data_IF_228145497462
#
_entry.id   IF_228145497462
#
_cell.length_a   1.000
_cell.length_b   1.000
_cell.length_c   1.000
_cell.angle_alpha   90.00
_cell.angle_beta   90.00
_cell.angle_gamma   90.00
#
_symmetry.space_group_name_H-M   'P 1'
#
loop_
_entity.id
_entity.type
_entity.pdbx_description
1 polymer ?
#
# COMPACT_ATOMS: atom_id res chain seq x y z
N UNK A 1 6.79 7.49 25.61
CA UNK A 1 6.52 8.74 24.69
C UNK A 1 7.89 9.46 24.42
N UNK A 2 8.82 9.42 25.77
CA UNK A 2 9.94 10.67 25.16
C UNK A 2 11.02 10.55 24.00
N UNK A 3 10.74 9.25 23.70
CA UNK A 3 12.10 8.83 22.08
C UNK A 3 11.37 9.54 20.83
N UNK A 4 10.05 9.40 20.84
CA UNK A 4 9.55 10.35 19.89
C UNK A 4 9.75 12.10 19.89
N UNK A 5 9.73 12.80 21.02
CA UNK A 5 10.09 14.15 21.02
C UNK A 5 11.79 14.23 20.72
N UNK A 6 12.49 13.16 21.36
CA UNK A 6 14.02 13.63 21.58
C UNK A 6 14.04 12.90 19.89
N UNK A 7 13.18 11.85 19.11
CA UNK A 7 13.71 11.90 17.48
C UNK A 7 13.71 12.87 16.99
N UNK A 8 12.42 13.92 17.10
CA UNK A 8 12.17 14.94 16.33
C UNK A 8 12.94 16.24 16.83
N UNK A 9 13.57 16.20 17.70
CA UNK A 9 14.41 17.58 18.11
C UNK A 9 16.27 16.84 17.53
N UNK A 10 16.59 15.83 17.86
CA UNK A 10 17.17 15.36 16.73
C UNK A 10 17.43 15.19 15.19
N UNK A 11 16.45 15.14 14.76
CA UNK A 11 16.08 15.38 13.38
C UNK A 11 16.27 16.89 12.93
N UNK A 12 15.72 17.87 14.01
CA UNK A 12 15.96 19.12 13.73
C UNK A 12 17.49 19.80 13.72
N UNK A 13 18.24 19.16 14.74
CA UNK A 13 19.29 19.95 14.65
C UNK A 13 20.06 19.15 13.27
N UNK A 14 19.77 17.86 13.03
CA UNK A 14 20.41 17.69 11.92
C UNK A 14 20.07 18.19 10.35
N UNK A 15 18.54 18.09 10.24
CA UNK A 15 18.45 19.38 9.70
C UNK A 15 18.71 20.93 9.48
N UNK A 16 18.96 21.05 10.06
CA UNK A 16 19.80 22.70 10.38
C UNK A 16 21.34 22.16 9.89
N UNK A 17 22.03 21.41 10.07
CA UNK A 17 23.39 20.88 9.65
C UNK A 17 23.76 20.70 8.01
N UNK A 18 22.34 20.37 7.45
CA UNK A 18 22.03 19.73 6.20
C UNK A 18 21.32 21.41 5.51
N UNK A 19 21.09 22.33 6.14
CA UNK A 19 20.64 23.47 5.27
C UNK A 19 21.68 24.39 5.65
N UNK A 20 22.52 24.36 6.66
CA UNK A 20 23.67 25.57 6.67
C UNK A 20 24.69 25.69 6.15
N UNK A 21 24.92 25.50 4.98
CA UNK A 21 26.04 25.83 4.34
C UNK A 21 26.15 25.16 2.55
N UNK A 22 26.67 26.13 1.98
CA UNK A 22 26.92 25.65 0.22
C UNK A 22 28.32 24.74 -0.02
N UNK A 23 28.34 23.63 -0.37
CA UNK A 23 29.41 22.55 -1.32
C UNK A 23 29.11 21.66 0.29
N UNK A 24 29.63 20.30 -1.00
CA UNK A 24 30.25 19.17 -0.70
C UNK A 24 31.33 19.05 0.64
N UNK A 25 30.21 18.66 1.99
CA UNK A 25 31.04 18.79 3.57
C UNK A 25 30.60 17.43 4.04
N UNK A 26 31.49 16.90 4.42
CA UNK A 26 31.35 16.19 5.93
C UNK A 26 31.24 16.21 7.11
N UNK A 27 30.37 15.79 7.76
CA UNK A 27 30.41 16.42 9.34
C UNK A 27 29.83 15.07 10.02
N UNK A 28 31.09 14.78 11.08
CA UNK A 28 30.65 13.63 12.48
C UNK A 28 29.91 14.17 13.06
N UNK A 29 28.13 13.37 13.60
CA UNK A 29 27.73 13.72 14.35
C UNK A 29 27.41 12.59 15.92
N UNK A 30 27.46 12.96 16.90
CA UNK A 30 26.74 11.58 17.81
C UNK A 30 25.49 11.11 16.81
N UNK A 31 25.60 10.18 17.27
CA UNK A 31 24.25 9.24 17.38
C UNK A 31 23.37 9.76 18.53
N UNK A 32 21.84 9.89 18.05
CA UNK A 32 21.27 9.74 19.30
C UNK A 32 20.55 8.51 20.22
N UNK A 33 21.15 7.61 20.13
CA UNK A 33 20.87 6.44 20.57
C UNK A 33 19.28 5.77 20.08
N UNK A 34 18.53 5.02 20.97
CA UNK A 34 17.19 4.72 20.66
C UNK A 34 16.85 5.52 19.98
N UNK A 35 17.06 7.23 19.81
CA UNK A 35 16.40 7.96 19.22
C UNK A 35 16.44 7.98 17.43
N UNK A 36 17.71 7.31 17.44
CA UNK A 36 17.86 7.47 16.02
C UNK A 36 17.38 7.44 14.48
N UNK A 37 16.52 5.86 15.21
CA UNK A 37 15.38 5.62 14.08
C UNK A 37 14.08 6.08 13.91
N UNK A 38 13.45 7.24 14.78
CA UNK A 38 12.34 8.54 14.79
C UNK A 38 13.09 9.56 14.05
N UNK A 39 14.48 10.17 14.22
CA UNK A 39 14.88 11.20 13.85
C UNK A 39 15.38 10.57 12.19
N UNK A 40 15.98 9.68 11.93
CA UNK A 40 15.84 9.50 10.55
C UNK A 40 14.90 9.33 9.53
N UNK A 41 13.67 8.63 9.91
CA UNK A 41 12.26 8.60 9.51
C UNK A 41 11.61 10.00 9.36
N UNK A 42 11.93 10.71 10.56
CA UNK A 42 11.40 12.16 10.48
C UNK A 42 12.43 13.13 9.23
N UNK A 43 13.28 12.92 9.38
CA UNK A 43 14.26 13.38 8.18
C UNK A 43 13.95 13.07 6.86
N UNK A 44 13.68 12.04 6.66
CA UNK A 44 12.76 11.49 5.41
C UNK A 44 12.00 12.49 5.23
N UNK A 45 10.99 12.17 5.57
CA UNK A 45 9.66 13.22 5.76
C UNK A 45 10.24 14.26 5.50
N UNK A 46 11.27 15.16 6.45
CA UNK A 46 11.26 16.98 5.73
C UNK A 46 12.16 16.98 4.41
N UNK A 47 12.67 16.11 3.93
CA UNK A 47 13.45 15.98 2.33
C UNK A 47 12.10 15.71 1.74
N UNK A 48 11.38 15.12 1.53
CA UNK A 48 9.93 15.22 0.70
C UNK A 48 9.34 16.31 0.85
N UNK A 49 8.98 16.98 1.71
CA UNK A 49 8.68 18.41 1.96
C UNK A 49 9.07 19.36 1.49
N UNK A 50 10.70 19.37 1.26
CA UNK A 50 11.60 20.03 0.72
C UNK A 50 11.47 20.02 -0.81
N UNK A 51 11.53 19.13 -1.35
CA UNK A 51 11.15 18.32 -2.70
C UNK A 51 13.23 18.06 -2.98
N UNK A 52 13.68 17.48 -1.76
CA UNK A 52 15.54 16.70 -2.18
C UNK A 52 15.28 15.46 -1.87
N UNK A 53 16.62 14.90 -2.53
CA UNK A 53 16.59 13.61 -2.63
C UNK A 53 17.48 12.89 -1.15
N UNK A 54 17.04 12.57 -0.60
CA UNK A 54 17.73 11.70 0.50
C UNK A 54 18.66 10.64 0.50
N UNK A 55 19.86 9.79 0.55
CA UNK A 55 20.26 8.76 0.93
C UNK A 55 20.84 8.69 2.30
N UNK A 56 19.96 7.63 2.82
CA UNK A 56 20.68 7.04 3.73
C UNK A 56 21.07 5.70 3.81
N UNK A 57 22.64 5.41 4.57
CA UNK A 57 22.95 4.65 4.10
C UNK A 57 23.77 3.70 5.27
N UNK A 58 22.88 2.63 5.42
CA UNK A 58 22.97 1.72 6.22
C UNK A 58 24.38 0.77 6.34
N UNK A 59 24.88 0.48 7.57
CA UNK A 59 25.75 -0.84 7.57
C UNK A 59 25.65 -2.23 6.89
N UNK A 60 24.74 -2.66 7.23
CA UNK A 60 24.18 -3.71 6.98
C UNK A 60 22.53 -3.59 6.75
N UNK A 61 21.90 -5.03 6.41
CA UNK A 61 20.39 -5.29 6.13
C UNK A 61 19.51 -5.34 7.76
N UNK A 62 20.31 -5.19 8.86
CA UNK A 62 19.48 -5.56 10.32
C UNK A 62 19.03 -3.98 10.47
N UNK A 63 19.35 -2.73 10.22
CA UNK A 63 18.10 -1.58 10.71
C UNK A 63 17.45 -1.76 9.81
N UNK A 64 16.82 -1.95 8.66
CA UNK A 64 15.76 -1.95 7.47
C UNK A 64 14.67 -1.80 7.80
N UNK A 65 14.07 -3.23 8.38
CA UNK A 65 12.73 -3.45 9.10
C UNK A 65 12.28 -2.34 10.32
N UNK A 66 13.12 -1.93 11.01
CA UNK A 66 12.75 -0.54 12.12
C UNK A 66 12.66 1.01 11.43
N UNK A 67 13.55 0.67 10.32
CA UNK A 67 13.41 2.19 9.99
C UNK A 67 12.71 2.49 9.08
N UNK A 68 12.18 1.28 8.01
CA UNK A 68 11.24 1.01 7.08
C UNK A 68 9.65 1.40 8.45
N UNK A 69 9.42 0.91 9.21
CA UNK A 69 8.51 0.76 10.29
C UNK A 69 8.16 2.52 10.76
N UNK A 70 9.25 3.23 11.06
CA UNK A 70 9.44 4.27 11.37
C UNK A 70 8.77 5.46 10.89
N UNK A 71 9.26 5.30 9.47
CA UNK A 71 8.97 6.05 8.27
C UNK A 71 6.98 6.41 8.29
N UNK A 72 6.70 7.59 7.88
CA UNK A 72 5.33 7.67 7.99
C UNK A 72 4.83 7.25 7.19
N UNK A 73 3.49 6.60 7.36
CA UNK A 73 2.87 5.31 6.39
C UNK A 73 2.63 6.41 4.93
N UNK A 74 2.11 7.50 5.04
CA UNK A 74 1.44 7.98 3.51
C UNK A 74 2.96 8.51 2.98
N UNK A 75 3.70 8.55 3.70
CA UNK A 75 5.41 9.12 2.84
C UNK A 75 5.92 7.47 2.38
N UNK A 76 5.54 6.44 3.12
CA UNK A 76 6.53 5.35 3.04
C UNK A 76 6.49 4.60 1.10
N UNK A 77 5.87 4.62 0.51
CA UNK A 77 5.77 4.62 -0.50
C UNK A 77 6.62 5.45 -1.65
N UNK A 78 7.24 6.68 -0.96
CA UNK A 78 7.73 7.36 -1.64
C UNK A 78 9.34 7.01 -1.61
N UNK A 79 9.60 5.97 -0.34
CA UNK A 79 11.06 5.77 0.11
C UNK A 79 10.95 4.33 -0.48
N UNK A 80 12.37 4.17 -1.46
CA UNK A 80 12.91 2.57 -1.74
C UNK A 80 13.69 2.52 -0.26
N UNK A 81 13.31 1.45 -0.28
CA UNK A 81 13.61 0.52 1.03
C UNK A 81 14.56 -0.60 0.51
N UNK A 82 15.68 -0.63 0.06
CA UNK A 82 16.39 -2.17 -0.10
C UNK A 82 17.19 -2.78 0.33
N UNK A 83 17.31 -4.23 0.91
CA UNK A 83 18.26 -5.13 1.28
C UNK A 83 19.45 -5.05 0.13
N UNK A 84 20.64 -5.66 0.70
CA UNK A 84 21.58 -5.35 -0.24
C UNK A 84 21.46 -7.29 -0.96
N UNK A 85 20.82 -7.95 -0.20
CA UNK A 85 21.02 -9.36 -0.86
C UNK A 85 19.65 -9.59 -1.82
N UNK A 86 20.69 -9.65 -3.79
CA UNK A 86 19.99 -9.55 -4.58
C UNK A 86 18.48 -10.30 -5.21
N UNK A 87 18.37 -11.34 -4.20
CA UNK A 87 17.04 -11.92 -4.70
C UNK A 87 15.65 -11.11 -3.95
N UNK A 88 16.11 -10.95 -2.47
CA UNK A 88 15.13 -10.30 -1.27
C UNK A 88 15.02 -8.52 -2.25
N UNK A 89 16.02 -8.06 -2.29
CA UNK A 89 15.77 -7.31 -3.21
C UNK A 89 14.86 -6.78 -4.02
N UNK A 90 14.89 -7.54 -5.12
CA UNK A 90 14.19 -7.88 -6.48
C UNK A 90 12.66 -8.19 -5.94
N UNK A 91 12.21 -9.10 -4.13
CA UNK A 91 11.15 -8.84 -4.13
C UNK A 91 10.63 -7.94 -3.35
N UNK A 92 11.47 -7.31 -2.64
CA UNK A 92 11.24 -5.85 -2.13
C UNK A 92 10.84 -4.66 -3.10
N UNK A 93 11.60 -4.85 -3.96
CA UNK A 93 11.21 -3.69 -5.10
C UNK A 93 10.01 -3.51 -5.78
N UNK A 94 9.92 -4.95 -5.61
CA UNK A 94 8.58 -5.39 -6.44
C UNK A 94 7.06 -5.10 -5.53
N UNK A 95 7.41 -5.32 -3.99
CA UNK A 95 6.39 -5.13 -3.22
C UNK A 95 6.22 -3.25 -3.76
N UNK A 96 7.64 -2.40 -3.09
CA UNK A 96 7.60 -1.22 -3.30
C UNK A 96 6.58 -0.27 -4.45
N UNK A 97 7.52 -0.98 -5.72
CA UNK A 97 6.48 -0.96 -7.00
C UNK A 97 4.83 -0.24 -6.71
N UNK A 98 4.26 -2.54 -6.96
CA UNK A 98 2.89 -2.42 -6.50
C UNK A 98 2.52 -1.33 -5.22
N UNK A 99 3.21 -1.19 -4.20
CA UNK A 99 2.45 -0.02 -3.02
C UNK A 99 2.45 1.48 -3.51
N UNK A 100 3.39 1.57 -4.44
CA UNK A 100 3.20 3.46 -4.94
C UNK A 100 2.28 2.87 -6.18
N UNK A 101 2.36 1.96 -7.05
CA UNK A 101 0.49 2.25 -8.25
C UNK A 101 -0.06 2.05 -7.41
N UNK A 102 -0.43 1.40 -6.70
CA UNK A 102 -1.61 1.34 -5.78
C UNK A 102 -2.42 2.47 -5.07
N UNK A 103 -1.49 3.18 -4.55
CA UNK A 103 -1.66 4.74 -3.77
C UNK A 103 -1.68 6.00 -4.78
N UNK A 104 -1.12 5.79 -5.90
CA UNK A 104 -1.36 6.73 -7.21
C UNK A 104 -2.48 6.46 -7.96
N UNK A 105 -3.32 5.40 -7.92
CA UNK A 105 -4.44 4.90 -8.52
C UNK A 105 -5.68 5.01 -7.16
N UNK A 106 -5.52 4.97 -6.34
CA UNK A 106 -6.78 4.71 -5.14
C UNK A 106 -7.11 6.53 -5.07
N UNK A 107 -6.20 7.67 -4.94
CA UNK A 107 -6.39 8.63 -5.04
C UNK A 107 -7.29 8.99 -3.36
N UNK A 108 -6.74 7.75 -2.60
CA UNK A 108 -7.27 8.27 -0.94
C UNK A 108 -6.40 9.50 -0.53
N UNK A 109 -6.99 10.14 0.74
CA UNK A 109 -6.52 11.31 1.08
C UNK A 109 -5.15 10.87 1.96
N UNK A 110 -4.61 9.94 1.79
CA UNK A 110 -3.76 9.55 1.88
C UNK A 110 -2.30 9.98 1.51
N UNK A 111 -2.90 10.31 -0.25
CA UNK A 111 -1.96 10.23 -1.33
C UNK A 111 -1.98 11.62 -1.79
N UNK A 112 -2.56 12.72 -1.06
CA UNK A 112 -2.78 14.00 -1.05
C UNK A 112 -1.38 14.51 -0.88
N UNK A 113 -1.78 16.35 -0.95
CA UNK A 113 -0.29 16.96 -0.43
C UNK A 113 0.75 16.58 -1.40
N UNK A 114 1.93 17.73 -0.99
CA UNK A 114 2.68 18.64 -1.51
C UNK A 114 3.92 17.57 -2.25
N UNK A 115 4.30 15.96 -1.23
CA UNK A 115 4.93 15.28 -1.68
C UNK A 115 4.43 14.52 -2.62
N UNK A 116 3.04 13.62 -2.43
CA UNK A 116 2.60 12.84 -3.64
C UNK A 116 2.51 13.80 -5.03
N UNK A 117 2.30 15.39 -5.07
CA UNK A 117 2.08 15.75 -6.10
C UNK A 117 3.61 15.44 -7.06
N UNK A 118 4.30 16.19 -6.35
CA UNK A 118 5.86 16.16 -6.58
C UNK A 118 6.08 14.45 -7.45
N UNK A 119 5.49 13.57 -6.93
CA UNK A 119 6.03 12.08 -6.81
C UNK A 119 5.61 12.05 -8.31
N UNK A 120 3.97 12.47 -8.22
CA UNK A 120 3.38 12.63 -9.94
C UNK A 120 4.24 13.15 -10.76
N UNK A 121 4.57 14.28 -10.18
CA UNK A 121 5.23 15.05 -11.33
C UNK A 121 6.35 14.18 -12.29
N UNK A 122 7.10 13.75 -11.19
CA UNK A 122 8.47 12.90 -10.95
C UNK A 122 8.07 11.69 -11.95
N UNK A 123 7.22 11.07 -11.88
CA UNK A 123 6.67 10.11 -12.26
C UNK A 123 6.24 10.38 -13.89
N UNK A 124 5.81 11.41 -13.83
CA UNK A 124 5.51 11.74 -15.65
C UNK A 124 6.76 12.23 -16.08
N UNK A 125 7.57 13.29 -15.41
CA UNK A 125 8.52 13.48 -15.98
C UNK A 125 9.75 12.09 -16.39
N UNK A 126 9.68 10.76 -15.85
CA UNK A 126 10.46 9.63 -16.14
C UNK A 126 9.27 8.11 -16.52
N UNK A 127 8.20 8.94 -17.39
CA UNK A 127 7.08 8.23 -17.98
C UNK A 127 7.51 6.79 -18.51
N UNK A 128 8.31 6.54 -19.72
CA UNK A 128 9.16 5.72 -19.81
C UNK A 128 9.52 4.52 -18.93
N UNK A 129 10.64 4.94 -18.40
CA UNK A 129 11.39 4.26 -17.10
C UNK A 129 10.10 3.85 -15.87
N UNK A 130 9.51 4.57 -15.60
CA UNK A 130 8.23 4.13 -14.65
C UNK A 130 7.59 2.95 -15.44
N UNK A 131 6.75 3.28 -16.51
CA UNK A 131 6.31 2.04 -17.39
C UNK A 131 7.01 0.73 -17.62
N UNK A 132 8.16 0.91 -17.78
CA UNK A 132 9.63 -0.24 -17.84
C UNK A 132 9.91 -1.01 -16.52
N UNK A 133 9.65 -0.11 -15.10
CA UNK A 133 9.41 -0.57 -13.52
C UNK A 133 8.74 -1.80 -13.37
N UNK A 134 7.28 -0.86 -14.03
CA UNK A 134 6.14 -1.98 -13.80
C UNK A 134 5.74 -2.56 -14.98
N UNK A 135 5.92 -2.81 -15.85
CA UNK A 135 6.39 -4.26 -16.93
C UNK A 135 7.67 -5.30 -16.15
N UNK A 136 8.68 -4.85 -15.57
CA UNK A 136 9.58 -5.46 -14.95
C UNK A 136 9.18 -6.67 -13.93
N UNK A 137 8.50 -5.64 -12.85
CA UNK A 137 7.53 -6.02 -11.61
C UNK A 137 6.38 -7.33 -12.06
N UNK A 138 5.24 -6.46 -13.01
CA UNK A 138 4.48 -7.39 -13.24
C UNK A 138 5.18 -9.24 -14.18
N UNK A 139 5.98 -9.36 -14.67
CA UNK A 139 6.92 -10.07 -14.96
C UNK A 139 7.13 -10.96 -14.05
N UNK A 140 7.62 -10.75 -12.88
CA UNK A 140 8.19 -11.17 -12.07
C UNK A 140 9.24 -12.44 -12.26
N UNK A 141 10.10 -12.59 -13.13
CA UNK A 141 11.40 -13.38 -13.71
C UNK A 141 12.50 -13.32 -12.42
N UNK A 142 12.45 -14.70 -11.56
CA UNK A 142 13.84 -14.32 -10.75
C UNK A 142 14.63 -14.00 -11.63
N UNK A 143 15.75 -13.22 -11.30
CA UNK A 143 17.29 -12.81 -11.48
C UNK A 143 17.10 -12.40 -12.61
N UNK A 144 16.06 -11.83 -13.04
CA UNK A 144 16.16 -10.62 -14.08
C UNK A 144 16.56 -9.26 -13.76
N UNK A 145 17.63 -8.42 -14.18
CA UNK A 145 18.41 -7.61 -13.91
C UNK A 145 16.58 -6.11 -13.60
N UNK A 146 16.98 -5.30 -13.02
CA UNK A 146 15.87 -4.43 -12.86
C UNK A 146 16.14 -3.67 -13.73
N UNK A 147 15.16 -2.22 -13.87
CA UNK A 147 15.73 -1.38 -15.31
C UNK A 147 16.91 -0.29 -14.37
N UNK A 148 17.60 0.15 -15.19
CA UNK A 148 18.94 1.13 -15.12
C UNK A 148 17.63 2.24 -15.28
N UNK A 149 18.30 3.20 -13.70
CA UNK A 149 17.94 4.78 -13.52
C UNK A 149 17.05 4.30 -12.52
N UNK A 150 16.23 2.94 -12.16
CA UNK A 150 15.05 3.15 -11.42
C UNK A 150 14.87 4.04 -9.66
N UNK A 151 16.05 3.91 -9.38
CA UNK A 151 16.47 5.04 -7.82
C UNK A 151 15.94 6.11 -7.88
N UNK A 152 16.44 6.93 -9.39
CA UNK A 152 15.88 8.34 -9.67
C UNK A 152 14.17 8.35 -9.93
N UNK A 153 13.61 7.19 -9.74
CA UNK A 153 12.14 7.57 -9.18
C UNK A 153 11.55 7.61 -8.17
N UNK A 154 12.62 7.15 -7.18
CA UNK A 154 12.60 7.78 -5.48
C UNK A 154 13.14 8.77 -4.75
N UNK A 155 12.70 9.76 -4.38
CA UNK A 155 13.40 10.59 -3.52
C UNK A 155 14.00 10.63 -2.73
N UNK A 156 13.39 9.31 -2.00
CA UNK A 156 14.14 9.02 -0.48
C UNK A 156 14.84 7.43 -0.81
N UNK A 157 16.10 7.53 -0.69
CA UNK A 157 16.41 6.05 -1.09
C UNK A 157 17.17 5.55 0.77
N UNK A 158 17.11 4.25 1.31
CA UNK A 158 17.72 3.75 2.45
C UNK A 158 17.72 2.47 2.32
N UNK A 159 19.39 2.03 1.94
CA UNK A 159 19.95 1.36 1.22
C UNK A 159 21.75 1.14 2.09
N UNK A 160 21.78 -0.77 1.95
CA UNK A 160 23.10 -0.82 2.45
C UNK A 160 24.23 -0.05 1.69
N UNK A 161 25.27 -0.11 2.68
CA UNK A 161 26.65 0.94 1.76
C UNK A 161 26.94 0.14 0.44
N UNK A 162 26.92 -1.38 0.13
CA UNK A 162 27.34 -1.73 -0.83
C UNK A 162 25.81 -1.75 -1.81
N UNK A 163 25.22 -1.85 -1.84
CA UNK A 163 24.23 -1.45 -2.62
C UNK A 163 23.93 0.29 -3.28
N UNK A 164 23.88 1.18 -1.86
CA UNK A 164 24.07 2.70 -2.11
C UNK A 164 25.32 2.97 -3.30
N UNK A 165 26.29 2.35 -3.58
CA UNK A 165 27.53 2.17 -4.10
C UNK A 165 27.64 1.68 -5.33
N UNK A 166 26.45 0.47 -5.68
CA UNK A 166 26.58 -0.16 -6.54
C UNK A 166 25.31 0.94 -7.76
N UNK A 167 24.83 1.03 -7.32
CA UNK A 167 23.30 2.58 -7.56
C UNK A 167 24.07 3.72 -8.13
N UNK A 168 25.06 4.11 -7.29
CA UNK A 168 25.76 5.09 -7.68
C UNK A 168 24.64 6.82 -7.80
N UNK A 169 23.76 6.57 -7.18
CA UNK A 169 22.72 7.79 -7.75
C UNK A 169 23.14 9.14 -6.72
N UNK A 170 23.35 9.91 -7.46
CA UNK A 170 23.40 11.70 -7.09
C UNK A 170 22.32 11.71 -5.92
N UNK A 171 22.42 12.22 -4.99
CA UNK A 171 21.64 13.09 -3.88
C UNK A 171 21.75 14.14 -3.75
N UNK A 172 20.99 15.16 -3.08
CA UNK A 172 20.83 16.36 -2.37
C UNK A 172 21.69 16.00 -0.82
N UNK A 173 21.02 15.16 -0.08
CA UNK A 173 21.57 14.88 1.04
C UNK A 173 22.11 13.49 1.04
N UNK A 174 22.73 13.24 2.17
CA UNK A 174 23.51 11.66 2.51
C UNK A 174 23.78 11.68 3.81
N UNK A 175 23.65 10.58 4.57
CA UNK A 175 23.68 9.94 6.00
C UNK A 175 24.32 8.81 5.84
N UNK A 176 25.07 8.26 6.60
CA UNK A 176 25.84 7.43 6.53
C UNK A 176 25.45 7.02 8.26
N UNK A 177 24.83 5.77 8.29
CA UNK A 177 25.11 5.27 9.92
C UNK A 177 25.80 4.12 10.09
N UNK A 178 26.98 4.75 10.73
CA UNK A 178 28.27 4.09 11.00
C UNK A 178 28.19 3.96 12.16
N UNK A 179 27.98 2.80 13.19
CA UNK A 179 28.36 2.76 14.18
C UNK A 179 29.45 2.34 15.03
N UNK A 180 30.30 1.88 13.62
CA UNK A 180 31.62 1.27 14.19
C UNK A 180 32.51 2.44 13.77
N UNK A 181 32.45 3.26 13.13
CA UNK A 181 33.02 5.03 12.34
C UNK A 181 32.94 4.28 11.05
N UNK A 182 33.23 6.01 10.39
CA UNK A 182 33.67 5.17 8.97
C UNK A 182 35.09 4.61 8.92
N UNK A 183 34.46 4.07 8.06
CA UNK A 183 35.87 3.06 7.28
C UNK A 183 36.61 4.11 6.77
N UNK A 184 38.46 3.96 6.47
CA UNK A 184 39.24 4.84 5.78
C UNK A 184 38.74 5.79 4.95
N UNK A 185 37.95 5.07 3.97
CA UNK A 185 37.58 5.61 2.49
C UNK A 185 36.87 6.51 2.36
N UNK A 186 35.97 6.25 3.24
CA UNK A 186 34.81 6.98 3.88
C UNK A 186 35.14 8.55 4.48
N UNK A 187 36.44 9.33 4.53
CA UNK A 187 36.62 10.44 4.80
C UNK A 187 36.74 11.43 4.02
N UNK A 188 35.82 11.32 2.68
CA UNK A 188 35.42 12.22 1.96
C UNK A 188 33.63 12.59 1.51
N UNK A 189 33.54 13.72 1.29
CA UNK A 189 31.91 13.59 0.79
C UNK A 189 31.61 12.18 0.27
N UNK A 190 30.15 12.10 0.01
CA UNK A 190 29.55 11.42 -0.81
C UNK A 190 29.71 11.36 -2.56
N UNK A 191 30.32 11.01 -3.25
CA UNK A 191 30.21 10.97 -4.47
C UNK A 191 28.76 11.54 -5.04
N UNK A 192 28.99 12.45 -5.67
CA UNK A 192 27.36 13.43 -6.13
C UNK A 192 26.57 13.89 -5.37
N UNK A 193 26.78 14.13 -3.80
CA UNK A 193 26.49 14.49 -2.76
C UNK A 193 26.11 15.73 -2.57
N UNK A 194 25.30 16.87 -2.94
CA UNK A 194 25.72 18.12 -1.89
C UNK A 194 26.02 18.34 -0.96
N UNK A 195 25.28 17.15 0.45
CA UNK A 195 25.82 17.25 1.62
C UNK A 195 26.35 15.65 2.14
N UNK A 196 27.09 15.01 3.23
CA UNK A 196 27.10 14.32 3.53
C UNK A 196 27.40 14.11 5.05
N UNK A 197 26.30 13.72 5.86
CA UNK A 197 26.61 13.11 7.60
C UNK A 197 27.01 12.14 7.71
N UNK A 198 28.01 11.95 9.09
CA UNK A 198 28.24 10.92 9.42
C UNK A 198 27.39 10.65 10.75
N UNK A 199 26.85 9.54 11.04
CA UNK A 199 26.13 9.14 12.29
C UNK A 199 27.23 8.20 12.73
N UNK A 200 27.72 8.43 14.53
CA UNK A 200 28.42 7.14 14.60
C UNK A 200 28.92 7.45 16.15
N UNK A 201 29.14 6.63 16.85
CA UNK A 201 29.72 6.82 18.55
C UNK A 201 31.58 6.98 17.80
N UNK A 202 32.21 7.47 18.79
CA UNK A 202 33.09 7.32 19.47
C UNK A 202 33.82 6.32 19.58
N UNK A 203 34.55 5.38 18.76
CA UNK A 203 35.28 4.38 19.53
C UNK A 203 34.91 2.91 18.59
N UNK A 204 35.19 2.23 17.82
CA UNK A 204 35.48 1.33 17.43
C UNK A 204 35.14 -0.50 17.82
N UNK A 205 34.87 -0.81 16.68
CA UNK A 205 33.76 -2.67 17.82
C UNK A 205 34.12 -2.99 16.08
N UNK A 206 34.93 -4.27 15.50
CA UNK A 206 35.29 -5.30 13.95
C UNK A 206 33.68 -5.65 14.11
N UNK A 207 33.72 -5.64 12.55
CA UNK A 207 32.16 -6.33 12.43
C UNK A 207 32.47 -7.66 12.48
N UNK A 208 31.88 -8.19 13.34
CA UNK A 208 31.61 -9.72 13.09
C UNK A 208 31.20 -10.75 12.18
N UNK A 209 31.94 -11.51 11.62
CA UNK A 209 31.69 -12.37 10.76
C UNK A 209 29.83 -12.57 10.62
N UNK A 210 29.62 -12.49 9.57
CA UNK A 210 28.14 -13.15 9.23
C UNK A 210 28.07 -14.13 9.19
N UNK A 211 27.27 -14.53 10.78
CA UNK A 211 26.47 -15.89 11.05
C UNK A 211 25.48 -16.17 9.79
N UNK A 212 25.47 -17.57 8.76
CA UNK A 212 24.23 -17.24 7.96
C UNK A 212 22.34 -17.67 8.49
N UNK A 213 22.47 -17.71 9.67
CA UNK A 213 21.09 -18.18 9.91
C UNK A 213 20.98 -16.48 10.95
N UNK A 214 22.26 -15.58 11.66
CA UNK A 214 21.65 -14.47 11.89
C UNK A 214 20.84 -13.85 10.01
N UNK A 215 21.94 -13.80 8.92
CA UNK A 215 21.47 -13.16 7.75
C UNK A 215 19.78 -13.50 7.52
N UNK A 216 19.36 -15.37 7.36
CA UNK A 216 18.63 -15.95 7.28
C UNK A 216 17.12 -15.18 7.99
N UNK A 217 17.63 -14.74 9.65
CA UNK A 217 16.95 -14.45 10.40
C UNK A 217 16.32 -12.39 9.99
N UNK A 218 17.79 -11.81 9.37
CA UNK A 218 17.15 -10.70 8.34
C UNK A 218 16.29 -10.32 7.37
N UNK A 219 16.66 -11.37 6.37
CA UNK A 219 15.89 -11.75 5.67
C UNK A 219 14.18 -11.53 5.83
N UNK A 220 14.02 -12.75 6.93
CA UNK A 220 12.63 -13.31 6.86
C UNK A 220 12.40 -11.74 7.53
N UNK A 221 12.90 -11.27 8.52
CA UNK A 221 12.11 -9.90 9.20
C UNK A 221 11.94 -8.77 7.90
N UNK A 222 12.73 -8.82 7.25
CA UNK A 222 12.59 -7.97 5.56
C UNK A 222 11.41 -8.47 5.34
N UNK A 223 10.99 -9.07 4.72
CA UNK A 223 10.14 -9.98 3.97
C UNK A 223 8.89 -9.73 4.69
N UNK A 224 8.53 -10.19 6.25
CA UNK A 224 7.88 -10.60 7.20
C UNK A 224 7.43 -8.47 6.92
N UNK A 225 8.25 -7.39 7.28
CA UNK A 225 8.12 -6.16 7.03
C UNK A 225 7.27 -5.60 5.81
N UNK A 226 7.03 -5.99 4.49
CA UNK A 226 7.14 -6.12 3.10
C UNK A 226 5.68 -6.70 3.32
N UNK A 227 5.53 -7.87 3.63
CA UNK A 227 4.30 -8.69 3.91
C UNK A 227 3.57 -8.01 4.44
N UNK A 228 3.92 -7.51 5.55
CA UNK A 228 2.81 -6.74 6.50
C UNK A 228 2.06 -4.94 5.99
N UNK A 229 3.04 -4.60 5.30
CA UNK A 229 2.67 -3.72 4.51
C UNK A 229 1.75 -3.93 3.11
N UNK A 230 2.10 -4.80 2.23
CA UNK A 230 1.57 -5.77 1.24
C UNK A 230 0.05 -5.85 1.86
N UNK A 231 -0.68 -6.71 2.97
CA UNK A 231 -1.77 -7.07 3.72
C UNK A 231 -2.50 -5.91 3.94
N UNK A 232 -1.87 -4.22 4.29
CA UNK A 232 -2.33 -3.81 4.97
C UNK A 232 -3.18 -3.00 3.63
N UNK A 233 -1.91 -3.06 2.27
CA UNK A 233 -2.53 -2.42 1.33
C UNK A 233 -3.83 -2.91 0.50
N UNK A 234 -3.67 -4.69 1.15
CA UNK A 234 -4.60 -5.33 0.09
C UNK A 234 -6.11 -5.11 0.73
N UNK A 235 -5.99 -5.33 2.37
CA UNK A 235 -6.85 -5.02 3.11
C UNK A 235 -7.88 -3.75 2.75
N UNK A 236 -7.29 -2.51 2.72
CA UNK A 236 -7.55 -1.58 2.57
C UNK A 236 -7.78 -1.12 1.62
N UNK A 237 -7.69 -1.90 0.41
CA UNK A 237 -8.10 -1.83 -1.65
C UNK A 237 -9.42 -2.64 -1.34
N UNK A 238 -9.35 -4.00 -0.70
CA UNK A 238 -10.81 -4.31 -0.62
C UNK A 238 -12.41 -3.32 0.23
N UNK A 239 -11.52 -3.11 1.34
CA UNK A 239 -12.69 -2.26 2.08
C UNK A 239 -13.05 -0.96 1.61
N UNK A 240 -12.00 -0.52 0.74
CA UNK A 240 -12.42 0.90 -0.01
C UNK A 240 -13.56 0.57 -1.08
N UNK A 241 -13.01 -0.96 -1.74
CA UNK A 241 -13.72 -1.13 -3.19
C UNK A 241 -15.55 -1.81 -2.65
N UNK A 242 -15.29 -2.06 -0.98
CA UNK A 242 -16.16 -2.51 -0.67
C UNK A 242 -17.47 -1.42 -0.61
N UNK A 243 -16.74 -0.27 0.28
CA UNK A 243 -17.34 0.85 0.39
C UNK A 243 -18.08 1.81 -1.01
N UNK A 244 -17.15 1.66 -1.85
CA UNK A 244 -17.27 2.51 -2.97
C UNK A 244 -18.77 1.52 -3.70
N UNK A 245 -18.52 0.17 -4.03
CA UNK A 245 -19.93 -0.52 -4.57
C UNK A 245 -21.07 -0.57 -3.53
N UNK A 246 -21.51 -0.60 -2.16
CA UNK A 246 -22.53 -0.24 -1.32
C UNK A 246 -22.69 1.31 -2.32
N UNK A 247 -21.97 1.99 -2.19
CA UNK A 247 -22.47 3.97 -2.43
C UNK A 247 -23.27 3.81 -3.73
N UNK A 248 -22.43 2.96 -4.83
CA UNK A 248 -22.53 2.76 -6.89
C UNK A 248 -23.67 2.14 -6.54
N UNK A 249 -24.52 1.28 -5.31
CA UNK A 249 -25.51 -0.17 -6.10
C UNK A 249 -26.84 1.12 -5.30
N UNK A 250 -26.31 2.05 -3.90
CA UNK A 250 -27.16 2.60 -3.11
C UNK A 250 -27.81 3.41 -4.35
N UNK A 251 -27.08 4.39 -5.24
CA UNK A 251 -27.38 5.51 -6.10
C UNK A 251 -27.83 4.70 -7.36
N UNK A 252 -27.12 4.21 -7.91
CA UNK A 252 -26.85 3.69 -9.34
C UNK A 252 -28.15 2.58 -9.53
N UNK A 253 -27.98 1.42 -8.66
CA UNK A 253 -28.12 0.26 -8.72
C UNK A 253 -30.02 -0.18 -8.47
N UNK A 254 -30.28 1.05 -7.17
CA UNK A 254 -31.60 1.21 -7.35
C UNK A 254 -32.65 1.85 -8.76
N UNK A 255 -31.76 2.16 -9.37
CA UNK A 255 -32.59 3.33 -10.37
C UNK A 255 -32.27 2.36 -11.72
N UNK A 256 -31.24 1.67 -11.82
CA UNK A 256 -30.96 0.76 -12.68
C UNK A 256 -32.18 -0.03 -12.83
N UNK A 257 -32.44 -0.79 -11.60
CA UNK A 257 -33.95 -1.76 -11.80
C UNK A 257 -35.36 -1.36 -11.69
N UNK A 258 -35.24 0.05 -11.65
CA UNK A 258 -36.67 0.74 -11.63
C UNK A 258 -36.82 1.18 -13.14
N UNK A 259 -35.37 1.60 -13.53
CA UNK A 259 -35.84 1.91 -15.15
C UNK A 259 -36.20 0.17 -15.73
N UNK A 260 -35.45 -0.43 -15.76
CA UNK A 260 -35.54 -1.88 -16.22
C UNK A 260 -36.99 -2.38 -16.26
N UNK A 261 -37.71 -2.04 -15.09
CA UNK A 261 -39.16 -2.91 -14.92
C UNK A 261 -39.77 -1.72 -15.46
N UNK A 262 -39.58 -0.11 -15.49
CA UNK A 262 -40.68 0.07 -16.59
C UNK A 262 -40.27 0.44 -17.69
N UNK A 263 -39.36 -0.10 -18.46
CA UNK A 263 -38.73 -0.44 -19.85
C UNK A 263 -39.73 -1.53 -20.11
N UNK A 264 -39.76 -2.63 -19.31
CA UNK A 264 -40.41 -3.76 -19.15
C UNK A 264 -41.91 -3.15 -19.61
N UNK A 265 -42.39 -2.75 -18.62
CA UNK A 265 -44.14 -2.31 -18.85
C UNK A 265 -44.23 -1.64 -20.09
N UNK A 266 -43.33 -0.25 -20.63
CA UNK A 266 -43.51 -0.01 -21.85
C UNK A 266 -43.60 -1.02 -23.09
N UNK A 267 -42.70 -2.09 -22.85
CA UNK A 267 -42.91 -2.96 -23.75
C UNK A 267 -43.63 -4.05 -23.97
N UNK A 268 -44.07 -4.55 -22.15
CA UNK A 268 -45.19 -5.39 -22.48
C UNK A 268 -46.67 -4.46 -23.13
N UNK A 269 -46.89 -3.00 -22.93
CA UNK A 269 -47.86 -2.37 -23.26
C UNK A 269 -48.08 -2.25 -24.86
N UNK A 270 -46.79 -2.14 -25.37
CA UNK A 270 -46.48 -2.64 -26.72
C UNK A 270 -46.88 -3.42 -27.78
N UNK A 271 -46.40 -4.46 -27.11
CA UNK A 271 -47.10 -6.11 -27.65
C UNK A 271 -48.26 -6.38 -27.36
N UNK A 272 -48.94 -5.45 -26.52
CA UNK A 272 -50.66 -5.92 -26.18
C UNK A 272 -51.36 -5.15 -27.14
N UNK A 273 -51.15 -3.67 -27.36
CA UNK A 273 -51.19 -3.08 -28.57
C UNK A 273 -51.61 -3.81 -29.94
N UNK A 274 -50.33 -4.43 -30.17
CA UNK A 274 -50.37 -5.36 -31.62
C UNK A 274 -49.91 -6.68 -30.98
N UNK A 275 -50.36 -7.56 -30.83
CA UNK A 275 -50.36 -9.33 -30.80
C UNK A 275 -49.93 -9.35 -31.67
N UNK A 276 -49.75 -9.15 -32.93
CA UNK A 276 -49.32 -10.28 -34.21
C UNK A 276 -48.22 -9.49 -34.53
N UNK A 277 -47.65 -8.33 -33.57
CA UNK A 277 -45.88 -8.16 -33.84
C UNK A 277 -45.16 -8.85 -32.79
N UNK A 278 -44.71 -9.71 -33.59
CA UNK A 278 -43.69 -10.61 -32.90
C UNK A 278 -42.53 -10.03 -32.65
N UNK A 279 -41.94 -8.94 -33.41
CA UNK A 279 -40.68 -8.24 -32.40
C UNK A 279 -40.74 -7.53 -31.34
N UNK A 280 -42.06 -6.45 -31.32
CA UNK A 280 -42.50 -6.07 -29.95
C UNK A 280 -43.23 -7.63 -28.77
N UNK A 281 -42.96 -8.35 -29.33
CA UNK A 281 -43.50 -9.34 -28.32
C UNK A 281 -42.12 -10.05 -27.63
N UNK A 282 -40.85 -10.23 -28.67
CA UNK A 282 -39.45 -10.90 -28.38
C UNK A 282 -39.43 -9.21 -27.60
N UNK A 283 -39.13 -8.25 -27.86
CA UNK A 283 -38.76 -6.96 -27.58
C UNK A 283 -39.28 -7.22 -25.85
N UNK A 284 -40.78 -7.09 -25.47
CA UNK A 284 -40.99 -7.07 -24.35
C UNK A 284 -40.56 -8.66 -23.45
N UNK A 285 -40.51 -9.87 -23.89
CA UNK A 285 -39.92 -10.78 -23.04
C UNK A 285 -38.77 -10.68 -22.53
N UNK A 286 -37.92 -9.80 -23.72
CA UNK A 286 -35.89 -9.75 -23.56
C UNK A 286 -36.48 -8.59 -22.37
N UNK A 287 -37.27 -7.70 -22.70
CA UNK A 287 -36.92 -6.33 -21.68
C UNK A 287 -37.44 -6.90 -19.90
N UNK A 288 -38.64 -7.60 -19.57
CA UNK A 288 -38.57 -8.47 -18.60
C UNK A 288 -37.90 -8.93 -18.03
N UNK A 289 -37.18 -10.23 -18.31
CA UNK A 289 -35.72 -10.89 -18.29
C UNK A 289 -34.95 -10.06 -17.66
N UNK A 290 -34.43 -8.95 -18.35
CA UNK A 290 -33.43 -8.04 -17.85
C UNK A 290 -33.84 -7.18 -16.70
N UNK A 291 -35.02 -7.16 -15.94
CA UNK A 291 -36.06 -6.10 -15.42
C UNK A 291 -35.78 -7.46 -14.40
N UNK A 292 -35.91 -8.48 -14.27
CA UNK A 292 -35.97 -9.82 -13.14
C UNK A 292 -34.70 -9.99 -12.75
N UNK A 293 -33.72 -10.27 -13.87
CA UNK A 293 -32.16 -9.83 -13.78
C UNK A 293 -31.41 -9.14 -12.92
N UNK A 294 -31.86 -7.48 -13.21
CA UNK A 294 -31.21 -6.43 -12.15
C UNK A 294 -32.17 -6.40 -10.96
N UNK A 295 -33.40 -6.75 -10.76
CA UNK A 295 -33.97 -6.59 -9.53
C UNK A 295 -33.28 -8.13 -8.48
N UNK A 296 -33.15 -8.85 -9.40
CA UNK A 296 -32.56 -9.86 -8.17
C UNK A 296 -30.91 -9.61 -7.84
N UNK A 297 -30.12 -8.73 -8.52
CA UNK A 297 -29.15 -8.21 -8.68
C UNK A 297 -28.92 -7.40 -7.33
N UNK A 298 -29.93 -6.19 -7.46
CA UNK A 298 -30.22 -5.52 -6.72
C UNK A 298 -30.72 -5.63 -5.12
N UNK A 299 -31.59 -7.07 -5.36
CA UNK A 299 -32.39 -7.08 -3.94
C UNK A 299 -30.96 -8.13 -3.00
N UNK A 300 -30.34 -8.61 -3.79
CA UNK A 300 -28.72 -9.63 -3.22
C UNK A 300 -27.90 -8.51 -2.72
N UNK A 301 -27.66 -7.71 -3.27
CA UNK A 301 -27.04 -5.91 -2.85
C UNK A 301 -27.14 -5.35 -1.53
N UNK A 302 -28.90 -5.36 -1.71
CA UNK A 302 -29.11 -4.40 -0.16
C UNK A 302 -29.12 -5.57 0.62
N UNK A 303 -29.15 -6.80 0.63
CA UNK A 303 -29.00 -7.58 2.18
C UNK A 303 -27.44 -7.62 2.38
N UNK A 304 -26.36 -7.34 1.41
CA UNK A 304 -25.13 -7.36 1.85
C UNK A 304 -24.80 -5.92 2.74
N UNK A 305 -25.46 -5.20 2.30
CA UNK A 305 -24.87 -3.84 2.49
C UNK A 305 -25.70 -3.52 4.14
N UNK A 306 -26.56 -3.67 4.44
CA UNK A 306 -27.11 -3.94 5.51
C UNK A 306 -26.53 -4.86 6.47
N UNK A 307 -26.06 -6.34 6.54
CA UNK A 307 -25.04 -6.32 6.87
C UNK A 307 -23.61 -5.69 7.68
N UNK A 308 -23.32 -4.70 6.58
CA UNK A 308 -21.85 -4.03 6.97
C UNK A 308 -22.69 -2.47 6.59
N UNK A 309 -22.70 -2.04 7.56
CA UNK A 309 -23.51 -0.84 7.60
C UNK A 309 -23.01 0.61 7.53
N UNK A 310 -21.60 0.84 8.09
CA UNK A 310 -20.58 1.46 8.50
C UNK A 310 -19.46 1.99 7.12
N UNK A 311 -19.30 3.36 6.86
CA UNK A 311 -18.69 3.46 5.54
C UNK A 311 -17.07 3.17 6.19
N UNK A 312 -16.19 2.69 5.38
CA UNK A 312 -14.50 2.64 5.62
C UNK A 312 -13.77 3.99 5.47
N UNK A 313 -13.75 4.15 6.61
CA UNK A 313 -12.85 5.35 6.87
C UNK A 313 -11.40 5.41 8.15
N UNK A 314 -10.59 4.45 7.68
CA UNK A 314 -9.55 3.83 8.88
C UNK A 314 -8.88 4.87 9.27
N UNK A 315 -8.19 5.83 10.46
CA UNK A 315 -7.95 6.28 11.03
C UNK A 315 -5.83 5.78 10.98
N UNK A 316 -5.48 6.80 10.60
CA UNK A 316 -3.57 6.50 11.03
C UNK A 316 -3.39 5.16 11.77
N UNK A 317 -3.64 5.53 13.18
CA UNK A 317 -3.08 4.38 13.94
C UNK A 317 -4.36 3.20 14.01
N UNK A 318 -5.30 2.84 13.81
CA UNK A 318 -5.63 1.75 12.92
C UNK A 318 -5.04 0.90 12.18
N UNK A 319 -4.67 1.96 11.26
CA UNK A 319 -3.52 1.09 9.76
C UNK A 319 -2.34 0.41 10.47
N UNK A 320 -1.57 1.75 11.46
CA UNK A 320 -0.62 1.14 12.06
C UNK A 320 -0.63 0.53 13.33
N UNK A 321 -1.96 -0.02 13.87
CA UNK A 321 -2.00 -0.96 14.66
C UNK A 321 -2.23 -2.63 13.77
N UNK A 322 -3.44 -2.31 12.58
CA UNK A 322 -3.22 -3.99 11.67
C UNK A 322 -1.86 -3.90 11.11
N UNK A 323 -1.23 -3.19 10.56
CA UNK A 323 0.49 -3.37 10.12
C UNK A 323 1.24 -4.09 11.54
N UNK A 324 1.60 -3.68 12.49
CA UNK A 324 2.35 -3.93 13.83
C UNK A 324 1.68 -5.68 14.39
N UNK A 325 0.34 -5.59 13.84
CA UNK A 325 -0.26 -7.12 14.34
C UNK A 325 -0.18 -7.97 13.60
N UNK A 326 -0.44 -7.50 11.84
CA UNK A 326 -0.11 -8.92 10.74
C UNK A 326 1.09 -8.81 10.62
N UNK A 327 2.28 -8.17 10.96
CA UNK A 327 3.74 -8.35 10.87
C UNK A 327 4.06 -9.93 12.21
N UNK A 328 3.38 -9.52 13.33
CA UNK A 328 3.25 -10.78 14.55
C UNK A 328 2.54 -11.99 14.07
N UNK A 329 1.42 -11.50 13.95
CA UNK A 329 0.76 -13.35 13.52
C UNK A 329 0.24 -13.83 12.25
N UNK A 330 1.66 -12.88 11.45
CA UNK A 330 1.53 -13.46 10.06
C UNK A 330 1.35 -15.20 9.79
N UNK A 331 0.64 -16.32 9.36
CA UNK A 331 0.38 -17.70 9.39
C UNK A 331 1.98 -18.00 8.75
N UNK A 332 2.44 -17.24 7.67
CA UNK A 332 3.78 -17.65 6.98
C UNK A 332 4.91 -18.27 7.95
N UNK A 333 4.70 -17.22 9.40
CA UNK A 333 5.97 -17.56 10.20
C UNK A 333 5.39 -18.54 11.47
N UNK A 334 4.66 -19.26 10.57
CA UNK A 334 4.40 -20.46 11.96
C UNK A 334 5.40 -21.60 11.79
N UNK A 335 6.09 -22.02 13.15
CA UNK A 335 6.99 -23.28 13.03
C UNK A 335 6.38 -24.10 12.83
N UNK A 336 5.17 -25.02 13.02
CA UNK A 336 4.25 -25.98 12.79
C UNK A 336 2.57 -25.80 12.16
N UNK A 337 2.04 -26.63 11.95
CA UNK A 337 0.46 -26.87 11.04
C UNK A 337 -0.12 -26.36 12.43
N UNK A 338 -0.17 -26.92 13.77
CA UNK A 338 -1.45 -25.81 14.72
C UNK A 338 -1.20 -24.68 15.18
N UNK A 339 0.25 -24.14 14.73
CA UNK A 339 0.35 -23.00 14.63
C UNK A 339 -0.04 -22.04 13.74
N UNK A 340 0.38 -22.31 12.20
CA UNK A 340 -0.19 -21.79 11.41
C UNK A 340 -1.53 -21.96 11.46
N UNK A 341 -1.97 -22.73 11.76
CA UNK A 341 -4.04 -22.22 11.94
C UNK A 341 -4.65 -21.72 13.04
N UNK A 342 -3.97 -21.41 13.69
CA UNK A 342 -4.05 -20.31 15.18
C UNK A 342 -3.93 -19.13 14.16
N UNK A 343 -2.89 -19.09 13.70
CA UNK A 343 -2.75 -17.61 13.11
C UNK A 343 -2.90 -17.10 11.92
N UNK A 344 -3.73 -18.26 11.10
CA UNK A 344 -4.61 -18.29 10.17
C UNK A 344 -6.27 -17.55 10.67
N UNK A 345 -6.94 -18.33 11.99
CA UNK A 345 -7.62 -17.40 12.93
C UNK A 345 -7.54 -16.01 13.06
N UNK A 346 -6.22 -15.68 14.02
CA UNK A 346 -6.10 -14.19 14.31
C UNK A 346 -5.78 -13.27 12.88
N UNK A 347 -5.28 -13.89 12.18
CA UNK A 347 -5.41 -12.84 10.73
C UNK A 347 -6.68 -13.21 9.97
N UNK A 348 -7.81 -13.64 10.03
CA UNK A 348 -8.85 -13.46 9.36
C UNK A 348 -9.49 -12.50 10.84
N UNK A 349 -10.06 -12.72 11.72
CA UNK A 349 -10.27 -11.89 12.80
C UNK A 349 -9.58 -10.55 12.75
N UNK A 350 -8.28 -10.45 12.62
CA UNK A 350 -7.95 -8.97 12.39
C UNK A 350 -8.29 -8.20 10.94
N UNK A 351 -8.23 -8.55 10.18
CA UNK A 351 -8.53 -8.27 8.87
C UNK A 351 -10.20 -7.83 8.71
N UNK A 352 -10.96 -8.37 9.50
CA UNK A 352 -12.48 -8.26 9.69
C UNK A 352 -12.50 -7.26 10.61
N UNK A 353 -11.96 -7.01 11.47
CA UNK A 353 -11.53 -5.32 12.55
C UNK A 353 -11.86 -4.83 11.52
N UNK A 354 -10.08 -4.77 11.00
CA UNK A 354 -9.42 -3.26 10.58
C UNK A 354 -10.90 -3.08 9.30
N UNK A 355 -11.54 -3.83 8.46
CA UNK A 355 -11.94 -3.64 7.35
C UNK A 355 -13.57 -3.15 8.24
N UNK A 356 -14.14 -3.16 9.61
CA UNK A 356 -15.15 -2.89 10.02
C UNK A 356 -14.69 -1.70 10.82
N UNK A 357 -13.50 -1.10 10.67
CA UNK A 357 -13.18 0.09 11.23
C UNK A 357 -12.82 -0.12 12.68
N UNK A 358 -12.88 -1.00 13.42
CA UNK A 358 -13.04 -2.11 14.42
C UNK A 358 -12.11 -2.16 15.38
N UNK A 359 -11.39 -1.05 15.80
CA UNK A 359 -10.15 -0.98 16.88
C UNK A 359 -9.95 -2.03 18.32
N UNK A 360 -10.88 -1.68 18.65
CA UNK A 360 -11.53 -3.16 19.50
C UNK A 360 -10.91 -3.96 19.43
N UNK A 361 -11.70 -4.66 18.53
CA UNK A 361 -11.80 -5.83 18.14
C UNK A 361 -10.01 -6.38 17.39
N UNK A 362 -9.09 -5.31 16.97
CA UNK A 362 -7.69 -5.47 16.49
C UNK A 362 -6.90 -5.85 17.75
N UNK A 363 -7.16 -4.57 18.90
CA UNK A 363 -6.68 -5.03 20.49
C UNK A 363 -7.05 -6.09 20.77
N UNK A 364 -8.52 -6.84 20.74
CA UNK A 364 -8.51 -8.16 21.45
C UNK A 364 -7.36 -9.15 20.39
N UNK A 365 -7.66 -9.15 19.23
CA UNK A 365 -6.47 -9.98 18.39
C UNK A 365 -5.65 -9.82 19.04
N UNK A 366 -4.96 -8.37 19.63
CA UNK A 366 -3.39 -8.54 19.84
C UNK A 366 -3.60 -8.99 21.68
N UNK A 367 -4.35 -9.12 22.63
CA UNK A 367 -4.43 -9.46 23.42
C UNK A 367 -4.33 -11.48 23.33
N UNK A 368 -5.37 -11.86 22.71
CA UNK A 368 -5.41 -13.29 22.29
C UNK A 368 -4.03 -13.96 22.05
N UNK A 369 -3.25 -13.23 20.96
CA UNK A 369 -1.98 -13.08 20.83
C UNK A 369 -0.99 -13.48 21.88
N UNK A 370 -1.02 -12.22 22.71
CA UNK A 370 -0.13 -12.21 24.08
C UNK A 370 -0.17 -12.87 24.85
N UNK A 371 -1.43 -13.39 25.25
CA UNK A 371 -1.95 -14.48 25.89
C UNK A 371 -1.78 -15.85 25.38
N UNK A 372 -1.79 -16.16 24.30
CA UNK A 372 -1.16 -17.61 23.83
C UNK A 372 0.32 -17.46 23.50
N UNK A 373 1.17 -16.47 23.62
CA UNK A 373 2.02 -16.64 23.44
C UNK A 373 3.50 -16.70 24.50
N UNK A 374 2.60 -16.08 25.79
CA UNK A 374 3.09 -16.18 26.74
C UNK A 374 3.35 -17.54 27.92
N UNK A 375 2.91 -18.67 27.29
CA UNK A 375 2.41 -19.94 27.37
C UNK A 375 3.56 -20.81 26.65
N UNK A 376 4.24 -20.24 25.41
CA UNK A 376 5.05 -21.33 24.32
C UNK A 376 6.36 -20.64 24.28
N UNK A 377 6.91 -22.33 25.12
CA UNK A 377 8.73 -22.32 24.97
C UNK A 377 8.95 -22.10 23.57
N UNK A 378 9.69 -21.13 23.39
CA UNK A 378 10.85 -20.47 21.71
C UNK A 378 11.75 -21.61 22.23
N UNK A 379 11.41 -22.83 21.12
CA UNK A 379 12.14 -23.71 20.44
C UNK A 379 13.47 -22.43 19.18
N UNK A 380 14.52 -22.77 19.40
CA UNK A 380 15.58 -22.47 18.62
C UNK A 380 15.07 -22.71 17.16
N UNK A 381 14.97 -21.83 16.45
CA UNK A 381 14.51 -21.91 15.15
C UNK A 381 15.76 -22.63 14.23
N UNK A 382 15.59 -24.17 13.54
CA UNK A 382 16.85 -24.16 12.98
C UNK A 382 16.43 -23.54 11.20
N UNK A 383 17.95 -23.65 10.38
CA UNK A 383 17.93 -23.33 9.29
C UNK A 383 16.99 -23.39 8.22
N UNK A 384 16.37 -25.07 8.46
CA UNK A 384 15.53 -25.42 7.18
C UNK A 384 14.07 -25.33 7.83
N UNK A 385 14.20 -24.65 9.03
CA UNK A 385 12.58 -23.37 9.23
C UNK A 385 12.59 -22.64 8.65
N UNK A 386 13.59 -21.70 8.68
CA UNK A 386 13.76 -20.32 8.10
C UNK A 386 13.81 -20.48 6.81
N UNK A 387 13.90 -21.41 6.31
CA UNK A 387 14.27 -21.61 4.88
C UNK A 387 12.52 -21.90 4.41
N UNK A 388 12.01 -22.80 4.98
CA UNK A 388 10.73 -22.73 4.53
C UNK A 388 10.13 -21.58 5.04
N UNK A 389 9.70 -20.74 6.07
CA UNK A 389 9.51 -19.46 6.16
C UNK A 389 9.72 -18.87 5.34
N UNK A 390 10.76 -18.23 4.77
CA UNK A 390 11.32 -17.49 3.87
C UNK A 390 10.34 -17.86 1.87
N UNK A 391 10.40 -19.39 1.90
CA UNK A 391 9.57 -19.50 0.88
C UNK A 391 8.35 -19.27 0.75
N UNK A 392 7.53 -19.69 2.23
CA UNK A 392 6.54 -19.59 2.09
C UNK A 392 6.28 -17.73 2.03
N UNK A 393 6.21 -17.00 2.73
CA UNK A 393 6.68 -15.66 2.92
C UNK A 393 6.54 -15.07 1.58
N UNK A 394 7.55 -15.30 0.71
CA UNK A 394 7.79 -14.97 -0.99
C UNK A 394 6.77 -15.18 -1.94
N UNK A 395 6.47 -16.50 -1.57
CA UNK A 395 4.95 -16.99 -2.53
C UNK A 395 3.49 -15.79 -2.09
N UNK A 396 3.61 -15.65 -0.80
CA UNK A 396 2.42 -15.21 0.19
C UNK A 396 2.41 -13.65 -1.14
N UNK A 397 3.87 -12.81 -0.99
CA UNK A 397 4.02 -11.82 -1.41
C UNK A 397 3.68 -11.36 -2.99
N UNK A 398 3.98 -12.43 -3.40
CA UNK A 398 3.63 -12.66 -4.74
C UNK A 398 2.37 -12.91 -5.29
N UNK A 399 1.59 -13.93 -4.20
CA UNK A 399 0.09 -13.76 -4.38
C UNK A 399 -0.25 -12.58 -4.34
N UNK A 400 -0.26 -11.88 -3.43
CA UNK A 400 -0.89 -10.62 -2.92
C UNK A 400 -0.86 -9.73 -4.12
N UNK A 401 0.85 -9.06 -4.50
CA UNK A 401 0.94 -8.70 -5.43
C UNK A 401 -0.07 -9.12 -6.84
N UNK A 402 -0.42 -9.94 -7.34
CA UNK A 402 -0.94 -10.72 -8.37
C UNK A 402 -2.80 -10.32 -8.33
N UNK A 403 -2.97 -10.20 -6.75
CA UNK A 403 -4.30 -9.73 -6.32
C UNK A 403 -4.76 -8.44 -6.50
N UNK A 404 -3.39 -7.56 -6.15
CA UNK A 404 -3.95 -5.95 -6.21
C UNK A 404 -3.68 -6.04 -7.74
N UNK A 405 -2.78 -6.47 -8.64
CA UNK A 405 -3.04 -6.43 -10.40
C UNK A 405 -4.28 -7.00 -10.73
N UNK A 406 -5.04 -7.86 -10.38
CA UNK A 406 -6.40 -8.76 -10.85
C UNK A 406 -7.39 -7.35 -10.37
N UNK A 407 -7.20 -6.72 -9.67
CA UNK A 407 -8.51 -5.74 -8.53
C UNK A 407 -8.09 -4.20 -9.42
N UNK A 408 -7.24 -4.03 -9.59
CA UNK A 408 -6.58 -2.66 -10.39
C UNK A 408 -7.06 -2.85 -11.47
N UNK A 409 -7.13 -3.71 -12.41
CA UNK A 409 -7.26 -4.15 -13.68
C UNK A 409 -8.84 -4.31 -13.83
N UNK A 410 -9.70 -4.38 -13.05
CA UNK A 410 -10.97 -4.93 -12.75
C UNK A 410 -11.83 -3.76 -13.48
N UNK A 411 -13.27 -3.30 -14.01
CA UNK A 411 -13.84 -2.20 -14.05
C UNK A 411 -14.45 -1.73 -13.73
N UNK A 412 -14.84 -2.34 -12.53
CA UNK A 412 -15.59 -1.75 -11.15
C UNK A 412 -14.13 -0.73 -10.16
N UNK A 413 -12.99 -1.15 -10.68
CA UNK A 413 -11.90 -0.15 -10.31
C UNK A 413 -11.72 0.92 -11.27
N UNK A 414 -11.57 0.77 -12.49
CA UNK A 414 -11.93 1.53 -13.49
C UNK A 414 -12.63 3.45 -12.93
N UNK A 415 -14.06 2.20 -12.86
CA UNK A 415 -14.99 3.45 -12.54
C UNK A 415 -14.99 4.46 -10.88
N UNK A 416 -14.40 3.54 -10.15
CA UNK A 416 -13.80 3.88 -8.55
C UNK A 416 -12.77 4.97 -8.89
N UNK A 417 -11.66 4.56 -9.79
CA UNK A 417 -10.75 5.96 -10.02
C UNK A 417 -11.70 6.59 -11.01
N UNK A 418 -12.40 6.79 -11.56
CA UNK A 418 -13.11 8.08 -12.79
C UNK A 418 -13.58 8.81 -11.59
N UNK A 419 -14.32 7.87 -10.68
CA UNK A 419 -15.22 8.80 -9.40
C UNK A 419 -14.67 9.94 -8.74
N UNK A 420 -12.58 9.08 -8.19
CA UNK A 420 -11.86 9.72 -7.11
C UNK A 420 -11.51 11.24 -7.87
N UNK A 421 -11.08 10.35 -9.59
CA UNK A 421 -11.09 11.72 -10.23
C UNK A 421 -11.52 13.06 -10.37
N UNK A 422 -12.73 12.76 -10.60
CA UNK A 422 -13.85 13.59 -10.28
C UNK A 422 -13.67 14.53 -8.90
N UNK A 423 -14.07 13.61 -7.94
CA UNK A 423 -14.07 14.28 -6.38
C UNK A 423 -12.80 15.03 -6.61
N UNK A 424 -11.86 14.96 -6.63
CA UNK A 424 -10.45 15.92 -6.88
C UNK A 424 -11.04 17.08 -8.18
N UNK A 425 -11.75 17.19 -9.10
CA UNK A 425 -12.29 18.35 -9.38
C UNK A 425 -13.54 19.09 -8.77
N UNK A 426 -13.88 18.75 -7.22
CA UNK A 426 -15.36 18.93 -6.80
C UNK A 426 -16.28 18.39 -7.85
N UNK A 427 -16.06 17.67 -8.48
CA UNK A 427 -17.34 16.81 -8.84
C UNK A 427 -18.17 15.41 -8.45
N UNK A 428 -19.07 14.97 -8.57
CA UNK A 428 -19.35 13.48 -8.30
C UNK A 428 -20.11 12.80 -9.46
N UNK A 429 -19.48 12.17 -9.67
CA UNK A 429 -19.62 11.46 -11.05
C UNK A 429 -20.81 10.15 -10.43
N UNK A 430 -20.51 9.50 -9.67
CA UNK A 430 -21.70 9.10 -9.50
C UNK A 430 -23.20 9.65 -9.08
N UNK A 431 -23.15 10.60 -8.83
CA UNK A 431 -24.46 11.62 -8.59
C UNK A 431 -24.66 12.19 -10.31
N UNK A 432 -23.88 12.68 -10.78
CA UNK A 432 -24.05 13.04 -12.17
C UNK A 432 -24.86 11.28 -13.40
N UNK A 433 -24.24 10.42 -12.78
CA UNK A 433 -25.25 9.20 -13.14
C UNK A 433 -26.15 8.84 -13.17
N UNK A 434 -26.42 9.32 -11.70
CA UNK A 434 -28.18 9.19 -11.18
C UNK A 434 -28.76 9.73 -11.66
N UNK A 435 -28.66 11.15 -11.57
CA UNK A 435 -29.24 12.26 -12.31
C UNK A 435 -29.81 11.90 -13.95
N UNK A 436 -28.59 11.20 -14.71
CA UNK A 436 -29.07 11.06 -16.05
C UNK A 436 -29.86 9.86 -15.92
N UNK A 437 -30.13 9.09 -15.21
CA UNK A 437 -30.86 7.58 -14.92
C UNK A 437 -32.61 8.23 -14.27
N UNK A 438 -32.15 9.08 -13.40
CA UNK A 438 -33.45 9.82 -13.12
C UNK A 438 -34.16 10.60 -14.22
N UNK A 439 -33.56 11.45 -15.28
CA UNK A 439 -34.12 12.03 -16.40
C UNK A 439 -34.69 10.89 -17.23
N UNK A 440 -33.83 9.25 -17.64
CA UNK A 440 -34.32 8.63 -18.40
C UNK A 440 -35.57 7.84 -18.00
N UNK A 441 -36.01 7.70 -16.68
CA UNK A 441 -37.11 7.04 -15.63
C UNK A 441 -37.92 8.29 -15.79
N UNK A 442 -38.07 9.21 -15.92
CA UNK A 442 -38.57 10.57 -16.15
C UNK A 442 -39.51 10.88 -17.31
N UNK A 443 -38.24 10.48 -18.47
CA UNK A 443 -39.11 10.05 -20.01
C UNK A 443 -40.34 9.06 -20.31
N UNK A 444 -39.56 7.76 -19.73
CA UNK A 444 -40.51 6.42 -19.47
C UNK A 444 -41.56 6.59 -19.11
N UNK A 445 -41.92 7.33 -17.89
CA UNK A 445 -42.61 7.59 -17.08
C UNK A 445 -43.90 8.49 -18.02
N UNK A 446 -43.15 9.12 -18.27
CA UNK A 446 -43.97 9.98 -19.37
C UNK A 446 -44.66 9.41 -20.54
N UNK A 447 -43.78 8.28 -21.17
CA UNK A 447 -44.41 7.30 -22.57
C UNK A 447 -45.35 6.81 -21.57
N UNK A 448 -45.14 6.60 -20.77
CA UNK A 448 -46.47 5.01 -20.16
C UNK A 448 -47.73 6.19 -19.45
N UNK A 449 -47.53 7.45 -18.97
CA UNK A 449 -48.70 8.48 -18.32
C UNK A 449 -49.47 8.82 -19.98
N UNK A 450 -48.69 9.67 -21.09
CA UNK A 450 -49.17 10.16 -22.17
C UNK A 450 -50.28 9.21 -23.27
N UNK A 451 -50.14 7.51 -22.65
CA UNK A 451 -50.87 6.56 -23.88
C UNK A 451 -51.91 6.57 -22.96
N UNK A 452 -52.18 6.80 -21.73
CA UNK A 452 -54.10 6.76 -20.87
C UNK A 452 -54.83 7.64 -21.11
N UNK A 453 -54.19 8.66 -22.01
CA UNK A 453 -55.27 10.03 -22.52
C UNK A 453 -55.66 9.80 -24.27
#
# INVERSE_FOLDING_TARGET
MNGTADGASAAQAWLAKLLAAEGAQLELLPDCGPATTAALAALAAEALARERSLLLVCPDDAGLPELSNALDLNLRPLCLVLPGASHVSAITLRATLSLLKSRLSRAAADAEGPAWARQRQRLADHDELWRRCLAWSQRGVDGEPWPAGLATLFPVRILPQALALRLAEPSDWVILTMPAGPPADLCRPWPGAQRTLVLGAAAAGSLAGVDPAARQRAELEVLTQELSELELELATAHAEIADFTRRYHALIGTRMATLDDLRAEAAARRAEADAADTEACAAAAAAHERADRTRRESSRFEQIVRETPRSFAPSTDLKKLFRRLAQKIHPDRADNEPDRMWRTQLMAEANRAYQAGDETGLLEVLALWEEGTASRTKRETDGDMLTAQLARLKRRIAEIEAELNRLFGSRLYELFTATNIARRAKRDLLQEMADRLDADIAAVRGQLGGRQA
#
